data_IF_372439984434
#
_entry.id   IF_372439984434
#
_cell.length_a   1.000
_cell.length_b   1.000
_cell.length_c   1.000
_cell.angle_alpha   90.00
_cell.angle_beta   90.00
_cell.angle_gamma   90.00
#
_symmetry.space_group_name_H-M   'P 1'
#
loop_
_entity.id
_entity.type
_entity.pdbx_description
1 polymer ?
#
# COMPACT_ATOMS: atom_id res chain seq x y z
N UNK A 1 45.37 -1.68 3.04
CA UNK A 1 44.25 -2.30 3.10
C UNK A 1 43.03 -1.03 3.07
N UNK A 2 42.51 -1.93 2.09
CA UNK A 2 41.06 -1.02 1.32
C UNK A 2 40.00 -1.26 2.43
N UNK A 3 39.34 0.26 3.24
CA UNK A 3 38.43 -0.46 4.04
C UNK A 3 37.31 0.21 3.01
N UNK A 4 36.75 -0.96 2.60
CA UNK A 4 35.69 -1.28 1.83
C UNK A 4 34.29 -0.22 2.57
N UNK A 5 34.41 1.10 2.51
CA UNK A 5 33.01 1.26 3.34
C UNK A 5 31.86 1.39 2.84
N UNK A 6 30.97 0.32 3.11
CA UNK A 6 29.93 0.50 2.78
C UNK A 6 28.77 1.60 3.05
N UNK A 7 28.43 2.08 1.92
CA UNK A 7 27.65 3.88 2.36
C UNK A 7 26.51 3.65 2.39
N UNK A 8 26.71 3.59 3.70
CA UNK A 8 24.95 3.19 4.65
C UNK A 8 23.96 4.61 3.76
N UNK A 9 24.91 6.18 3.69
CA UNK A 9 23.69 7.00 3.45
C UNK A 9 23.46 6.44 1.61
N UNK A 10 23.71 5.91 1.22
CA UNK A 10 23.12 5.53 0.13
C UNK A 10 22.11 4.37 -0.07
N UNK A 11 21.58 3.54 0.95
CA UNK A 11 21.07 2.60 1.05
C UNK A 11 19.66 2.97 2.01
N UNK A 12 19.11 3.73 -0.05
CA UNK A 12 17.48 3.56 0.28
C UNK A 12 17.22 2.38 0.10
N UNK A 13 15.81 1.67 0.39
CA UNK A 13 14.97 0.58 0.79
C UNK A 13 13.82 0.93 -0.46
N UNK A 14 13.91 0.84 -1.42
CA UNK A 14 13.11 1.00 -2.97
C UNK A 14 12.08 0.85 -2.25
N UNK A 15 10.73 1.02 -1.91
CA UNK A 15 9.74 0.84 -1.53
C UNK A 15 9.09 0.83 -0.27
N UNK A 16 10.29 1.54 0.49
CA UNK A 16 9.61 2.44 1.68
C UNK A 16 8.90 3.56 2.13
N UNK A 17 8.92 4.19 0.68
CA UNK A 17 8.41 5.46 0.38
C UNK A 17 7.30 5.51 0.26
N UNK A 18 6.56 5.86 1.33
CA UNK A 18 4.87 6.61 1.47
C UNK A 18 5.03 8.11 0.74
N UNK A 19 4.07 7.27 0.00
CA UNK A 19 3.08 8.50 -0.20
C UNK A 19 1.77 8.49 -0.79
N UNK A 20 1.23 9.93 0.02
CA UNK A 20 -0.24 9.74 0.39
C UNK A 20 -0.41 10.39 -1.00
N UNK A 21 -2.03 9.43 -1.14
CA UNK A 21 -2.76 10.30 -2.06
C UNK A 21 -4.33 10.17 -1.49
N UNK A 22 -5.18 11.14 -1.92
CA UNK A 22 -6.25 11.22 -2.30
C UNK A 22 -7.19 10.57 -2.84
N UNK A 23 -8.51 9.98 -2.85
CA UNK A 23 -8.89 10.11 -3.88
C UNK A 23 -10.65 9.65 -3.08
N UNK A 24 -11.54 9.94 -4.11
CA UNK A 24 -13.43 10.26 -3.44
C UNK A 24 -13.94 8.83 -3.71
N UNK A 25 -14.58 8.68 -3.10
CA UNK A 25 -15.24 7.26 -3.18
C UNK A 25 -17.09 7.69 -3.52
N UNK A 26 -17.86 7.46 -4.18
CA UNK A 26 -19.27 7.38 -3.77
C UNK A 26 -19.81 6.68 -2.57
N UNK A 27 -20.58 7.30 -2.16
CA UNK A 27 -21.02 7.18 -0.34
C UNK A 27 -21.52 5.23 -0.52
N UNK A 28 -22.41 4.69 -0.95
CA UNK A 28 -22.53 3.31 -1.11
C UNK A 28 -21.45 2.46 -1.03
N UNK A 29 -20.41 2.43 -1.24
CA UNK A 29 -18.92 1.81 -1.20
C UNK A 29 -18.64 2.02 -0.40
N UNK A 30 -18.16 3.02 0.24
CA UNK A 30 -17.72 3.51 1.62
C UNK A 30 -18.50 2.65 2.49
N UNK A 31 -20.14 2.77 2.28
CA UNK A 31 -20.38 1.98 3.19
C UNK A 31 -20.42 0.72 3.05
N UNK A 32 -20.35 0.07 1.94
CA UNK A 32 -19.78 -1.30 1.70
C UNK A 32 -18.55 -1.95 2.44
N UNK A 33 -17.55 -1.09 2.13
CA UNK A 33 -16.14 -1.07 2.64
C UNK A 33 -15.83 -1.42 4.24
N UNK A 34 -16.68 -0.45 4.85
CA UNK A 34 -17.14 -0.64 6.48
C UNK A 34 -17.58 -2.09 7.01
N UNK A 35 -18.85 -2.22 6.31
CA UNK A 35 -19.53 -3.58 6.41
C UNK A 35 -18.29 -4.75 6.71
N UNK A 36 -17.45 -4.76 5.17
CA UNK A 36 -16.55 -5.59 4.90
C UNK A 36 -15.62 -5.22 5.74
N UNK A 37 -15.02 -4.27 6.06
CA UNK A 37 -13.96 -4.10 7.63
C UNK A 37 -14.23 -4.22 8.64
N UNK A 38 -15.46 -4.37 9.13
CA UNK A 38 -15.98 -4.67 10.81
C UNK A 38 -15.85 -6.07 10.22
N UNK A 39 -16.11 -6.83 9.32
CA UNK A 39 -16.83 -8.18 9.56
C UNK A 39 -15.20 -8.79 9.45
N UNK A 40 -14.07 -8.17 9.05
CA UNK A 40 -12.69 -8.53 8.77
C UNK A 40 -12.06 -8.47 10.09
N UNK A 41 -12.11 -7.19 11.00
CA UNK A 41 -11.33 -6.74 11.71
C UNK A 41 -10.42 -6.00 10.92
N UNK A 42 -10.30 -5.30 10.04
CA UNK A 42 -9.18 -4.30 9.44
C UNK A 42 -9.80 -3.39 8.99
N UNK A 43 -9.11 -2.39 9.10
CA UNK A 43 -9.42 -0.68 8.36
C UNK A 43 -9.38 -0.87 6.80
N UNK A 44 -10.45 -0.08 6.80
CA UNK A 44 -10.33 0.54 4.77
C UNK A 44 -9.72 0.45 3.99
N UNK A 45 -8.44 1.38 4.08
CA UNK A 45 -7.28 1.22 3.77
C UNK A 45 -6.66 -0.11 3.79
N UNK A 46 -6.73 -0.67 4.49
CA UNK A 46 -6.17 -2.34 4.26
C UNK A 46 -6.91 -3.48 3.20
N UNK A 47 -8.20 -2.88 3.24
CA UNK A 47 -9.02 -3.63 1.76
C UNK A 47 -8.37 -3.11 1.17
N UNK A 48 -8.53 -1.89 0.53
CA UNK A 48 -7.77 -1.04 -0.59
C UNK A 48 -6.51 -1.42 -1.15
N UNK A 49 -5.60 -1.51 -0.22
CA UNK A 49 -4.58 -1.69 -0.64
C UNK A 49 -4.35 -3.51 -0.83
N UNK A 50 -5.18 -4.10 -0.58
CA UNK A 50 -4.76 -5.46 -0.93
C UNK A 50 -5.89 -5.55 -2.45
N UNK A 51 -6.65 -5.18 -2.64
CA UNK A 51 -7.47 -4.84 -4.19
C UNK A 51 -6.72 -4.31 -4.89
N UNK A 52 -6.29 -3.22 -4.70
CA UNK A 52 -5.30 -2.65 -5.77
C UNK A 52 -3.81 -3.42 -5.99
N UNK A 53 -3.09 -4.05 -4.83
CA UNK A 53 -2.30 -4.65 -5.08
C UNK A 53 -2.48 -5.60 -6.43
N UNK A 54 -3.68 -6.61 -5.56
CA UNK A 54 -4.15 -7.91 -6.94
C UNK A 54 -4.37 -7.20 -8.34
N UNK A 55 -5.23 -6.15 -8.31
CA UNK A 55 -5.13 -5.60 -10.11
C UNK A 55 -4.13 -5.29 -10.41
N UNK A 56 -3.15 -4.02 -9.56
CA UNK A 56 -1.96 -3.85 -10.32
C UNK A 56 -1.06 -5.29 -11.06
N UNK A 57 -1.35 -6.36 -10.17
CA UNK A 57 -0.19 -7.80 -10.24
C UNK A 57 -0.85 -8.18 -11.38
N UNK A 58 -2.39 -8.58 -11.54
CA UNK A 58 -3.37 -9.28 -12.60
C UNK A 58 -2.83 -8.26 -14.13
N UNK A 59 -2.32 -6.79 -13.97
CA UNK A 59 -2.23 -6.25 -15.56
C UNK A 59 -0.97 -6.34 -15.49
N UNK A 60 0.26 -6.91 -15.08
CA UNK A 60 1.65 -6.97 -14.85
C UNK A 60 1.93 -8.23 -15.30
N UNK A 61 1.26 -9.12 -15.69
CA UNK A 61 1.14 -10.23 -16.22
C UNK A 61 0.16 -11.15 -17.01
#
# INVERSE_FOLDING_TARGET
>A
MTENSFDMQKASRPGLEQKRVSVDFPKWMVHELDKVSKKLGVTRQSIIKIFISDKLREEKY
#
